data_IF_573850417898
#
_entry.id   IF_573850417898
#
_cell.length_a   1.000
_cell.length_b   1.000
_cell.length_c   1.000
_cell.angle_alpha   90.00
_cell.angle_beta   90.00
_cell.angle_gamma   90.00
#
_symmetry.space_group_name_H-M   'P 1'
#
loop_
_entity.id
_entity.type
_entity.pdbx_description
1 polymer ?
#
# COMPACT_ATOMS: atom_id res chain seq x y z
N UNK A 1 11.77 -5.43 -18.34
CA UNK A 1 11.85 -5.74 -16.95
C UNK A 1 10.68 -5.32 -16.67
N UNK A 2 10.56 -6.31 -15.78
CA UNK A 2 8.63 -6.28 -14.74
C UNK A 2 8.29 -5.35 -14.20
N UNK A 3 9.45 -4.97 -13.68
CA UNK A 3 8.88 -3.76 -12.59
C UNK A 3 8.92 -2.06 -13.61
N UNK A 4 9.02 -2.51 -14.88
CA UNK A 4 9.10 -1.47 -15.51
C UNK A 4 7.41 -1.36 -16.19
N UNK A 5 7.35 -2.82 -16.69
CA UNK A 5 5.76 -3.15 -16.98
C UNK A 5 4.61 -3.08 -16.18
N UNK A 6 5.38 -3.25 -14.49
CA UNK A 6 4.52 -2.74 -13.49
C UNK A 6 4.07 -1.73 -13.07
N UNK A 7 4.97 -1.00 -13.38
CA UNK A 7 4.70 0.95 -13.57
C UNK A 7 3.72 1.37 -14.06
N UNK A 8 4.15 1.15 -15.33
CA UNK A 8 3.46 1.34 -16.91
C UNK A 8 1.85 0.78 -16.84
N UNK A 9 1.66 -0.59 -16.06
CA UNK A 9 0.33 -0.76 -15.69
C UNK A 9 -0.55 -0.47 -15.05
N UNK A 10 0.20 -0.16 -13.77
CA UNK A 10 -0.27 0.43 -12.62
C UNK A 10 -0.96 1.98 -13.02
N UNK A 11 -0.26 3.14 -13.86
CA UNK A 11 -0.81 4.20 -14.89
C UNK A 11 -1.72 4.01 -15.39
N UNK A 12 -2.01 3.27 -16.09
CA UNK A 12 -3.10 2.72 -17.09
C UNK A 12 -4.10 2.37 -16.64
N UNK A 13 -4.09 1.59 -15.29
CA UNK A 13 -5.42 0.99 -14.73
C UNK A 13 -5.55 2.19 -13.64
N UNK A 14 -4.91 3.36 -13.27
CA UNK A 14 -5.60 4.28 -12.46
C UNK A 14 -6.23 5.52 -13.58
N UNK A 15 -5.37 5.37 -14.64
CA UNK A 15 -6.09 6.30 -15.63
C UNK A 15 -7.32 5.72 -15.91
N UNK A 16 -7.54 4.76 -16.22
CA UNK A 16 -8.69 3.93 -16.97
C UNK A 16 -9.78 4.12 -15.51
N UNK A 17 -9.66 3.62 -14.42
CA UNK A 17 -11.11 3.85 -13.05
C UNK A 17 -11.04 5.73 -12.97
N UNK A 18 -9.75 6.36 -13.08
CA UNK A 18 -10.43 7.56 -13.10
C UNK A 18 -11.58 7.99 -14.51
N UNK A 19 -11.53 7.45 -15.31
CA UNK A 19 -12.24 7.63 -16.66
C UNK A 19 -13.47 6.89 -16.64
N UNK A 20 -13.43 6.21 -15.41
CA UNK A 20 -14.99 5.33 -15.07
C UNK A 20 -14.79 3.96 -16.16
N UNK A 21 -13.63 3.32 -16.26
CA UNK A 21 -13.72 2.14 -17.23
C UNK A 21 -14.34 1.46 -16.00
N UNK A 22 -15.64 0.14 -16.55
CA UNK A 22 -15.53 -0.90 -15.42
C UNK A 22 -14.84 -1.48 -15.40
N UNK A 23 -14.02 -2.42 -16.54
CA UNK A 23 -13.02 -3.80 -15.99
C UNK A 23 -11.94 -2.73 -14.81
N UNK A 24 -11.51 -1.61 -14.80
CA UNK A 24 -10.35 -1.13 -14.19
C UNK A 24 -11.13 -0.74 -12.47
N UNK A 25 -12.62 -0.34 -12.77
CA UNK A 25 -12.80 -0.33 -11.56
C UNK A 25 -12.98 -1.40 -10.87
N UNK A 26 -13.58 -2.34 -11.16
CA UNK A 26 -13.78 -4.03 -10.84
C UNK A 26 -12.33 -4.37 -10.33
N UNK A 27 -11.20 -4.37 -11.27
CA UNK A 27 -9.81 -4.75 -11.05
C UNK A 27 -9.72 -4.32 -9.62
N UNK A 28 -9.83 -3.07 -9.56
CA UNK A 28 -8.93 -2.36 -8.47
C UNK A 28 -10.10 -2.54 -6.92
N UNK A 29 -11.17 -2.95 -7.60
CA UNK A 29 -12.06 -3.31 -6.15
C UNK A 29 -11.77 -4.99 -5.88
N UNK A 30 -11.57 -5.54 -6.53
CA UNK A 30 -11.20 -7.30 -6.56
C UNK A 30 -9.80 -7.10 -5.57
N UNK A 31 -9.21 -5.99 -6.64
CA UNK A 31 -7.87 -6.25 -5.94
C UNK A 31 -7.52 -5.62 -4.17
N UNK A 32 -7.87 -4.77 -4.16
CA UNK A 32 -8.20 -4.22 -2.87
C UNK A 32 -9.13 -4.84 -1.76
N UNK A 33 -9.99 -5.62 -1.85
CA UNK A 33 -10.72 -6.70 -1.60
C UNK A 33 -9.92 -7.56 -0.60
N UNK A 34 -9.02 -7.91 -1.77
CA UNK A 34 -8.20 -9.59 -1.79
C UNK A 34 -7.86 -8.78 -0.47
N UNK A 35 -6.67 -7.80 -0.89
CA UNK A 35 -5.69 -7.83 0.54
C UNK A 35 -6.33 -7.44 1.00
N UNK A 36 -7.49 -6.36 1.28
CA UNK A 36 -8.77 -6.46 2.96
C UNK A 36 -8.41 -7.72 3.81
N UNK A 37 -8.97 -8.61 2.90
CA UNK A 37 -9.01 -9.91 3.55
C UNK A 37 -7.93 -10.75 4.00
N UNK A 38 -6.85 -10.83 3.42
CA UNK A 38 -5.38 -11.26 3.96
C UNK A 38 -5.06 -10.39 5.21
N UNK A 39 -5.36 -9.11 5.34
CA UNK A 39 -5.25 -8.33 6.18
C UNK A 39 -5.92 -8.40 7.35
N UNK A 40 -7.37 -9.27 7.63
CA UNK A 40 -8.12 -9.64 8.14
C UNK A 40 -8.04 -10.64 8.74
N UNK A 41 -7.60 -11.65 8.10
CA UNK A 41 -6.62 -12.89 8.48
C UNK A 41 -5.59 -13.36 9.42
N UNK A 42 -4.56 -12.04 9.38
CA UNK A 42 -3.30 -11.84 10.31
C UNK A 42 -4.00 -10.87 11.35
N UNK A 43 -4.93 -10.32 10.88
CA UNK A 43 -5.51 -9.34 12.17
C UNK A 43 -5.80 -10.36 13.24
N UNK A 44 -7.43 -11.42 12.58
CA UNK A 44 -7.10 -12.61 13.58
C UNK A 44 -6.51 -13.38 14.14
N UNK A 45 -5.62 -13.79 13.53
CA UNK A 45 -4.26 -14.59 13.79
C UNK A 45 -3.82 -14.19 14.81
N UNK A 46 -3.34 -12.81 14.86
CA UNK A 46 -2.76 -12.03 15.84
C UNK A 46 -3.39 -11.36 16.97
N UNK A 47 -4.52 -11.96 17.02
CA UNK A 47 -5.69 -10.95 18.21
C UNK A 47 -5.96 -9.98 18.09
N UNK A 48 -5.75 -8.87 16.72
CA UNK A 48 -5.60 -7.46 17.26
C UNK A 48 -4.59 -7.18 15.85
N UNK A 49 -4.29 -6.37 15.60
CA UNK A 49 -3.29 -5.25 15.25
C UNK A 49 -3.01 -3.33 15.68
N UNK A 50 -1.99 -3.50 15.63
CA UNK A 50 -1.16 -2.18 16.44
C UNK A 50 -1.26 -1.19 14.81
N UNK A 51 -0.47 -1.73 14.12
CA UNK A 51 0.29 -1.01 12.76
C UNK A 51 -0.30 -1.71 11.34
N UNK A 52 -0.01 -1.33 10.39
CA UNK A 52 -0.01 -1.38 9.18
C UNK A 52 0.85 -0.50 7.86
N UNK A 53 1.85 -1.30 7.84
CA UNK A 53 2.72 -0.72 6.80
C UNK A 53 2.54 -1.02 5.16
N UNK A 54 2.43 -0.03 4.34
CA UNK A 54 2.45 -0.17 3.12
C UNK A 54 3.71 -0.42 2.68
N UNK A 55 4.41 -1.50 1.67
CA UNK A 55 5.43 -1.19 1.26
C UNK A 55 5.86 -1.85 -0.50
N UNK A 56 6.54 -1.65 -0.81
CA UNK A 56 6.84 -2.60 -2.22
C UNK A 56 5.92 -2.18 -2.94
N UNK A 57 6.04 -1.93 -4.72
CA UNK A 57 5.51 -1.61 -5.58
C UNK A 57 3.82 -0.82 -5.36
N UNK A 58 2.93 -1.31 -5.82
CA UNK A 58 1.54 -0.85 -5.12
C UNK A 58 1.15 -0.36 -4.06
N UNK A 59 1.82 -1.02 -2.85
CA UNK A 59 1.58 -0.50 -1.53
C UNK A 59 2.41 0.59 -1.59
N UNK A 60 3.54 0.83 -1.56
CA UNK A 60 4.22 2.32 -1.75
C UNK A 60 4.17 3.16 -2.58
N UNK A 61 3.23 2.84 -3.36
CA UNK A 61 3.15 4.16 -4.77
C UNK A 61 1.86 4.35 -5.11
N UNK A 62 0.55 3.77 -4.73
CA UNK A 62 -0.75 3.83 -5.17
C UNK A 62 -1.65 4.41 -4.23
N UNK A 63 -2.01 5.75 -3.84
CA UNK A 63 -2.25 6.33 -2.85
C UNK A 63 -3.83 5.92 -2.43
N UNK A 64 -4.44 5.64 -4.28
CA UNK A 64 -6.24 5.58 -4.34
C UNK A 64 -6.36 3.76 -3.80
N UNK A 65 -5.49 3.28 -4.13
CA UNK A 65 -5.54 1.61 -3.67
C UNK A 65 -5.31 1.73 -2.17
N UNK A 66 -4.28 2.32 -1.43
CA UNK A 66 -3.96 1.92 -0.16
C UNK A 66 -6.00 2.71 0.56
N UNK A 67 -5.95 4.12 0.32
CA UNK A 67 -7.68 4.12 0.19
C UNK A 67 -8.93 3.39 0.36
N UNK A 68 -8.55 2.58 -0.76
CA UNK A 68 -9.88 1.63 -1.10
C UNK A 68 -9.86 -0.05 -0.68
N UNK A 69 -8.26 -0.21 0.18
CA UNK A 69 -8.18 -1.42 0.83
C UNK A 69 -8.47 -0.68 2.25
N UNK A 70 -8.13 0.20 2.81
CA UNK A 70 -8.36 1.12 4.25
C UNK A 70 -9.65 1.00 4.29
N UNK A 71 -10.64 1.35 3.61
CA UNK A 71 -12.14 1.09 3.32
C UNK A 71 -12.79 0.15 3.61
N UNK A 72 -12.60 -1.03 3.83
CA UNK A 72 -12.62 -1.89 3.99
C UNK A 72 -12.11 -2.43 5.51
N UNK A 73 -11.19 -1.63 6.30
CA UNK A 73 -10.72 -1.82 7.42
C UNK A 73 -11.46 -0.83 8.10
N UNK A 74 -12.54 -0.10 8.28
CA UNK A 74 -12.75 0.72 8.93
C UNK A 74 -13.68 0.02 10.42
N UNK A 75 -13.47 -1.03 10.66
CA UNK A 75 -13.99 -1.84 11.96
C UNK A 75 -12.74 -1.91 12.84
N UNK A 76 -11.63 -1.67 12.52
CA UNK A 76 -10.40 -1.33 13.19
C UNK A 76 -10.38 -0.24 13.79
N UNK A 77 -11.04 0.42 13.74
CA UNK A 77 -10.96 1.96 13.96
C UNK A 77 -10.05 3.04 13.22
N UNK A 78 -9.59 2.10 11.81
CA UNK A 78 -8.82 3.12 10.98
C UNK A 78 -8.97 4.17 11.02
N UNK A 79 -8.64 5.53 10.97
CA UNK A 79 -8.88 6.44 10.41
C UNK A 79 -7.76 7.05 9.49
N UNK A 80 -8.13 6.96 8.04
CA UNK A 80 -7.03 7.73 7.28
C UNK A 80 -7.15 9.09 6.70
N UNK A 81 -5.89 9.92 6.81
CA UNK A 81 -5.81 11.24 6.22
C UNK A 81 -5.08 10.75 4.91
N UNK A 82 -6.52 11.80 4.32
CA UNK A 82 -6.18 11.67 2.84
C UNK A 82 -5.55 12.63 2.50
N UNK A 83 -4.66 13.27 2.92
CA UNK A 83 -3.98 14.54 2.35
C UNK A 83 -2.36 13.75 2.68
N UNK A 84 -2.27 13.13 4.08
CA UNK A 84 -0.98 12.27 4.50
C UNK A 84 -0.72 11.07 3.73
N UNK A 85 -2.11 10.20 3.09
CA UNK A 85 -1.85 9.34 2.24
C UNK A 85 -2.01 10.14 1.06
N UNK A 86 -1.67 11.59 0.17
CA UNK A 86 -1.16 11.16 -1.07
C UNK A 86 0.09 11.54 -1.23
N UNK A 87 1.03 10.36 -1.68
CA UNK A 87 2.33 10.20 -1.42
C UNK A 87 2.90 9.22 -2.38
N UNK A 88 3.89 8.89 -2.76
CA UNK A 88 4.28 8.22 -3.53
C UNK A 88 5.78 7.66 -3.33
N UNK A 89 6.18 6.82 -2.65
CA UNK A 89 7.71 6.33 -2.90
C UNK A 89 8.43 7.04 -1.38
N UNK A 90 7.98 7.28 -0.72
CA UNK A 90 8.06 8.35 0.91
C UNK A 90 7.54 7.32 1.76
N UNK A 91 8.02 8.06 2.95
CA UNK A 91 8.19 7.12 4.17
C UNK A 91 6.95 8.33 4.78
N UNK A 92 5.85 7.67 4.96
CA UNK A 92 4.56 8.71 5.92
C UNK A 92 3.95 7.87 6.91
N UNK A 93 3.51 8.61 7.97
CA UNK A 93 2.48 8.08 8.27
C UNK A 93 0.96 8.66 7.61
N UNK A 94 0.04 7.93 6.93
CA UNK A 94 -1.05 8.06 6.34
C UNK A 94 -2.22 7.64 7.41
N UNK A 95 -2.06 7.76 8.25
CA UNK A 95 -3.89 7.42 9.91
C UNK A 95 -3.62 8.75 10.57
N UNK A 96 -4.88 9.75 10.93
CA UNK A 96 -4.95 10.20 11.97
C UNK A 96 -4.15 10.03 13.23
N UNK A 97 -3.82 11.16 13.74
CA UNK A 97 -3.35 10.48 15.42
C UNK A 97 -4.33 10.41 16.39
N UNK A 98 -5.88 10.19 15.74
CA UNK A 98 -6.55 9.28 16.50
C UNK A 98 -7.26 8.02 15.92
N UNK A 99 -6.42 7.95 14.92
CA UNK A 99 -6.56 6.78 14.73
C UNK A 99 -6.07 5.39 15.46
N UNK A 100 -7.05 4.21 15.65
CA UNK A 100 -6.80 3.38 16.37
C UNK A 100 -6.08 2.19 16.14
N UNK A 101 -5.53 2.03 15.18
CA UNK A 101 -4.34 1.82 14.27
C UNK A 101 -3.58 2.50 13.72
N UNK A 102 -2.18 2.52 13.91
CA UNK A 102 -0.88 3.27 12.74
C UNK A 102 -1.33 2.87 10.92
N UNK A 103 -1.31 3.75 10.03
CA UNK A 103 -1.03 3.23 8.89
C UNK A 103 0.08 3.99 8.51
N UNK A 104 0.74 3.47 7.84
CA UNK A 104 2.08 4.28 7.12
C UNK A 104 2.42 3.40 5.91
N UNK A 105 3.30 4.00 5.04
CA UNK A 105 3.77 3.42 3.80
C UNK A 105 5.78 4.24 4.25
N UNK A 106 5.96 3.01 3.98
CA UNK A 106 7.25 2.44 4.05
C UNK A 106 7.89 1.87 2.83
N UNK A 107 8.95 2.88 2.51
CA UNK A 107 8.93 2.34 1.03
C UNK A 107 10.09 1.50 0.89
N UNK A 108 10.36 0.25 0.45
CA UNK A 108 11.58 -0.97 0.15
C UNK A 108 12.87 0.10 -0.25
N UNK A 109 14.09 0.25 0.18
CA UNK A 109 14.94 -0.37 -0.45
C UNK A 109 16.06 -1.02 -0.78
N UNK A 110 16.01 -1.64 -1.71
CA UNK A 110 16.43 -3.07 -1.94
C UNK A 110 17.56 -2.61 -2.52
N UNK A 111 17.77 -1.44 -3.21
CA UNK A 111 19.24 -1.26 -3.88
C UNK A 111 20.30 -0.88 -2.95
N UNK A 112 20.00 -0.27 -1.95
CA UNK A 112 20.92 0.22 -0.66
C UNK A 112 21.24 -1.43 0.32
N UNK A 113 20.00 -2.51 0.19
CA UNK A 113 20.08 -3.19 0.61
C UNK A 113 21.57 -4.14 -0.03
N UNK A 114 21.30 -4.34 -1.16
CA UNK A 114 22.16 -4.62 -2.13
C UNK A 114 23.44 -4.21 -1.93
N UNK A 115 23.50 -3.23 -1.71
CA UNK A 115 24.57 -1.85 -1.99
C UNK A 115 26.09 -2.90 -0.72
N UNK A 116 25.08 -2.29 0.21
CA UNK A 116 25.46 -2.88 1.86
C UNK A 116 26.29 -4.30 1.91
N UNK A 117 25.22 -5.36 1.35
CA UNK A 117 25.62 -6.53 1.34
C UNK A 117 26.89 -7.06 0.41
N UNK A 118 27.07 -5.67 -1.13
CA UNK A 118 28.30 -6.01 -1.69
C UNK A 118 29.35 -5.24 -0.96
N UNK A 119 29.03 -3.99 -0.26
CA UNK A 119 30.37 -3.85 0.66
C UNK A 119 30.81 -4.24 1.83
N UNK A 120 30.30 -5.76 2.11
CA UNK A 120 30.73 -6.28 3.31
C UNK A 120 31.09 -7.40 2.92
N UNK A 121 31.09 -8.02 1.37
CA UNK A 121 31.53 -9.14 1.37
C UNK A 121 33.03 -8.89 0.49
N UNK A 122 33.16 -6.98 -0.43
CA UNK A 122 34.31 -6.81 -0.52
C UNK A 122 35.81 -6.54 0.78
N UNK A 123 34.63 -6.31 1.94
CA UNK A 123 36.05 -6.06 3.07
C UNK A 123 36.54 -7.02 3.67
#
# INVERSE_FOLDING_TARGET
DSSTSRGLGDVYKRQAYNEGNPRAIDACEVFAYRVAKYIGAYVAAMNGVDAIAFTAGIGENTSFIREKIVSYLGYLGIKLDKKANDVRGVEEIISTPDSKVTVCVIPTNEELAICRETVALVK
#
